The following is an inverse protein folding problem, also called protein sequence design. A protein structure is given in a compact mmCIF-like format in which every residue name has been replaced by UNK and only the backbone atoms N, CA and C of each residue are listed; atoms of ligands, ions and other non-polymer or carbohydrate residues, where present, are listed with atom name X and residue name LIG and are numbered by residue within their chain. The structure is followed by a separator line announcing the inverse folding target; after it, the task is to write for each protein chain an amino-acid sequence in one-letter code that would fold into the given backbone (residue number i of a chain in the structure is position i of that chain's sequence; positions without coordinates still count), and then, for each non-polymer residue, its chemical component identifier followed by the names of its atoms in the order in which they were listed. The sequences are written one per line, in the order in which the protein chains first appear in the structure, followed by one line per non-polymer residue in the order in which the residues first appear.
data_IF_267718305091
#
_entry.id   IF_267718305091
#
_cell.length_a   1.000
_cell.length_b   1.000
_cell.length_c   1.000
_cell.angle_alpha   90.00
_cell.angle_beta   90.00
_cell.angle_gamma   90.00
#
_symmetry.space_group_name_H-M   'P 1'
#
loop_
_entity.id
_entity.type
_entity.pdbx_description
1 polymer ?
#
# COMPACT_ATOMS: atom_id res chain seq x y z
N UNK A 1 -0.15 2.92 1.22
CA UNK A 1 -0.28 1.25 1.42
C UNK A 1 -1.27 0.90 2.91
N UNK A 2 -1.51 -0.06 3.14
CA UNK A 2 -1.56 -0.16 4.65
C UNK A 2 -0.72 -1.14 5.20
N UNK A 3 -0.68 -1.25 6.46
CA UNK A 3 0.16 -1.94 7.29
C UNK A 3 -0.26 -2.89 8.42
N UNK A 4 0.41 -3.34 8.58
CA UNK A 4 0.33 -4.45 9.63
C UNK A 4 0.24 -3.49 11.55
N UNK A 5 -0.73 -3.81 12.21
CA UNK A 5 -0.22 -2.54 13.35
C UNK A 5 0.84 -2.70 14.00
N UNK A 6 1.03 -1.76 14.77
CA UNK A 6 2.50 -1.85 15.09
C UNK A 6 1.68 -0.64 16.68
N UNK A 7 2.74 -0.98 17.69
CA UNK A 7 2.25 -0.40 19.09
C UNK A 7 3.29 0.58 19.68
N UNK A 8 3.32 1.99 19.51
CA UNK A 8 4.37 2.28 19.71
C UNK A 8 4.85 2.92 20.82
N UNK A 9 6.02 2.83 21.21
CA UNK A 9 6.46 3.65 22.86
C UNK A 9 5.63 4.40 23.52
N UNK A 10 4.86 4.14 24.39
CA UNK A 10 4.30 5.07 25.35
C UNK A 10 2.71 5.27 24.59
N UNK A 11 2.20 4.34 23.71
CA UNK A 11 0.61 4.30 23.37
C UNK A 11 -0.14 3.68 24.90
N UNK A 12 -1.61 4.10 24.98
CA UNK A 12 -2.69 3.15 25.98
C UNK A 12 -1.96 1.58 25.51
N UNK A 13 -2.11 1.27 24.06
CA UNK A 13 -1.93 0.15 23.66
C UNK A 13 -0.74 -0.58 23.76
N UNK A 14 0.69 -0.16 23.70
CA UNK A 14 1.94 -0.45 24.39
C UNK A 14 1.80 -0.83 25.66
N UNK A 15 1.12 -0.07 26.76
CA UNK A 15 1.29 -0.17 28.31
C UNK A 15 0.66 -1.40 28.29
N UNK A 16 -0.82 -1.72 27.77
CA UNK A 16 -1.44 -2.82 28.02
C UNK A 16 -0.78 -3.87 27.50
N UNK A 17 0.19 -4.41 26.32
CA UNK A 17 0.77 -5.19 25.77
C UNK A 17 1.99 -5.47 26.66
N UNK A 18 2.67 -4.69 27.23
CA UNK A 18 3.69 -4.94 28.04
C UNK A 18 3.36 -5.10 29.25
N UNK A 19 2.17 -5.23 29.76
CA UNK A 19 1.35 -5.89 30.86
C UNK A 19 0.91 -7.30 31.04
N UNK A 20 0.43 -7.15 29.62
CA UNK A 20 -0.41 -8.78 29.30
C UNK A 20 1.16 -9.62 28.77
N UNK A 21 2.28 -9.41 28.57
CA UNK A 21 3.49 -9.89 28.56
C UNK A 21 3.91 -10.08 26.94
N UNK A 22 2.84 -9.40 26.13
CA UNK A 22 2.99 -9.49 24.46
C UNK A 22 3.37 -8.57 23.83
N UNK A 23 3.90 -8.28 24.26
CA UNK A 23 5.28 -7.13 23.53
C UNK A 23 6.21 -7.83 23.43
N UNK A 24 6.57 -7.73 21.88
CA UNK A 24 7.84 -8.30 21.32
C UNK A 24 9.05 -7.59 21.37
N UNK A 25 10.17 -7.83 21.37
CA UNK A 25 11.54 -7.02 21.79
C UNK A 25 11.37 -6.39 20.11
N UNK A 26 11.83 -5.16 19.79
CA UNK A 26 12.35 -4.66 18.38
C UNK A 26 10.81 -4.59 18.12
N UNK A 27 10.52 -3.55 16.54
CA UNK A 27 9.60 -3.10 15.69
C UNK A 27 9.97 -2.66 14.80
N UNK A 28 9.55 -2.86 12.94
CA UNK A 28 10.01 -2.24 12.10
C UNK A 28 9.80 -0.87 11.77
N UNK A 29 9.73 0.19 11.21
CA UNK A 29 9.08 1.32 10.97
C UNK A 29 8.59 1.15 9.62
N UNK A 30 9.01 -0.16 8.84
CA UNK A 30 8.46 -0.28 7.66
C UNK A 30 7.06 -0.63 7.63
N UNK A 31 5.79 0.33 7.70
CA UNK A 31 4.54 -0.10 7.39
C UNK A 31 4.18 -1.35 6.31
N UNK A 32 5.05 -2.05 5.76
CA UNK A 32 4.63 -2.94 4.05
C UNK A 32 5.26 -4.07 4.53
N UNK A 33 6.19 -4.05 5.21
CA UNK A 33 6.85 -5.72 5.54
C UNK A 33 6.24 -6.54 6.14
N UNK A 34 4.84 -5.74 7.15
CA UNK A 34 3.93 -6.76 7.28
C UNK A 34 4.58 -6.92 8.39
N UNK A 35 5.28 -7.25 9.40
CA UNK A 35 5.94 -7.30 10.80
C UNK A 35 4.84 -6.33 11.51
N UNK A 36 5.09 -7.31 13.54
CA UNK A 36 4.41 -6.56 14.48
C UNK A 36 4.76 -6.69 15.92
N UNK A 37 5.12 -5.72 16.48
CA UNK A 37 5.76 -5.64 17.52
C UNK A 37 5.27 -6.47 18.88
N UNK A 38 3.90 -6.89 19.07
CA UNK A 38 3.65 -7.84 19.62
C UNK A 38 3.00 -8.75 19.38
N UNK A 39 2.38 -9.94 20.13
CA UNK A 39 1.96 -11.57 20.23
C UNK A 39 0.51 -11.27 19.66
N UNK A 40 -0.21 -11.62 18.75
CA UNK A 40 -1.46 -11.04 18.22
C UNK A 40 -2.62 -12.16 18.83
N UNK A 41 -3.70 -11.71 19.32
CA UNK A 41 -4.51 -13.09 20.03
C UNK A 41 -5.38 -14.26 19.03
N UNK A 42 -5.15 -13.50 17.80
CA UNK A 42 -5.54 -14.68 16.86
C UNK A 42 -4.34 -15.54 16.49
N UNK A 43 -3.48 -15.10 16.66
CA UNK A 43 -2.11 -15.94 16.18
C UNK A 43 -1.45 -15.45 14.93
N UNK A 44 0.04 -15.57 15.19
CA UNK A 44 0.72 -14.87 14.15
C UNK A 44 0.45 -15.08 12.59
N UNK A 45 0.51 -16.62 12.34
CA UNK A 45 -0.30 -17.13 11.17
C UNK A 45 -1.44 -16.72 10.33
N UNK A 46 -2.10 -16.64 11.36
CA UNK A 46 -3.58 -15.83 10.56
C UNK A 46 -3.53 -14.58 10.23
N UNK A 47 -3.31 -13.67 11.07
CA UNK A 47 -2.70 -12.41 11.24
C UNK A 47 -1.96 -11.88 9.85
N UNK A 48 -0.75 -12.92 9.42
CA UNK A 48 0.03 -12.64 8.03
C UNK A 48 -1.05 -13.25 7.09
N UNK A 49 -1.58 -14.67 6.88
CA UNK A 49 -2.93 -14.91 5.93
C UNK A 49 -3.33 -13.94 5.17
N UNK A 50 -3.91 -13.31 6.55
CA UNK A 50 -5.01 -12.31 6.42
C UNK A 50 -4.59 -10.53 5.92
N UNK A 51 -3.21 -10.59 6.01
CA UNK A 51 -2.65 -9.50 5.47
C UNK A 51 -2.36 -9.62 4.47
N UNK A 52 -2.13 -10.48 3.94
CA UNK A 52 -1.37 -11.44 2.47
C UNK A 52 -2.56 -11.18 1.63
N UNK A 53 -3.65 -11.95 2.11
CA UNK A 53 -4.95 -11.62 1.66
C UNK A 53 -5.71 -10.49 0.95
N UNK A 54 -5.06 -9.31 2.05
CA UNK A 54 -6.34 -7.93 2.14
C UNK A 54 -5.14 -7.32 0.84
N UNK A 55 -3.76 -7.03 0.98
CA UNK A 55 -3.08 -6.20 0.27
C UNK A 55 -3.11 -7.14 -1.09
N UNK A 56 -2.66 -7.91 -1.42
CA UNK A 56 -3.70 -8.48 -2.31
C UNK A 56 -4.46 -8.17 -3.03
N UNK A 57 -5.61 -9.19 -2.40
CA UNK A 57 -7.19 -8.22 -2.84
C UNK A 57 -7.08 -6.61 -3.20
N UNK A 58 -6.81 -5.80 -2.35
CA UNK A 58 -7.16 -4.34 -2.62
C UNK A 58 -6.64 -3.16 -3.35
N UNK A 59 -4.99 -4.47 -3.79
CA UNK A 59 -4.10 -3.48 -4.80
C UNK A 59 -3.97 -4.11 -6.03
N UNK A 60 -5.09 -5.28 -6.30
CA UNK A 60 -5.28 -6.19 -7.05
C UNK A 60 -5.83 -5.54 -8.44
N UNK A 61 -5.63 -4.97 -9.57
CA UNK A 61 -6.16 -4.24 -10.55
C UNK A 61 -7.06 -3.77 -10.90
N UNK A 62 -8.59 -5.01 -10.40
CA UNK A 62 -10.03 -4.53 -10.73
C UNK A 62 -10.33 -3.71 -9.33
N UNK A 63 -10.15 -4.03 -8.17
CA UNK A 63 -10.27 -3.82 -7.34
C UNK A 63 -9.69 -2.40 -7.07
N UNK A 64 -8.46 -1.98 -7.23
CA UNK A 64 -7.79 -0.81 -6.75
C UNK A 64 -8.48 0.45 -8.05
N UNK A 65 -8.67 -0.30 -9.03
CA UNK A 65 -9.19 0.87 -10.57
C UNK A 65 -10.68 1.25 -10.24
N UNK A 66 -11.41 0.50 -9.90
CA UNK A 66 -13.02 0.52 -9.13
C UNK A 66 -13.01 1.45 -7.90
N UNK A 67 -11.83 1.65 -7.05
CA UNK A 67 -11.85 2.02 -6.06
C UNK A 67 -11.54 3.58 -6.40
N UNK A 68 -10.58 3.76 -7.14
CA UNK A 68 -9.98 5.05 -7.80
C UNK A 68 -11.67 5.65 -8.79
N UNK A 69 -12.31 5.04 -9.39
CA UNK A 69 -13.54 4.95 -9.98
C UNK A 69 -14.48 6.02 -9.07
N UNK A 70 -14.85 5.58 -8.31
CA UNK A 70 -15.81 5.31 -7.23
C UNK A 70 -14.88 7.11 -6.04
N UNK A 71 -13.71 7.18 -6.13
CA UNK A 71 -13.15 8.03 -5.57
C UNK A 71 -13.65 9.46 -6.15
N UNK A 72 -13.26 9.32 -7.51
CA UNK A 72 -13.57 10.22 -8.64
C UNK A 72 -14.83 10.68 -9.23
N UNK A 73 -15.82 9.83 -8.60
CA UNK A 73 -17.46 10.47 -8.68
C UNK A 73 -17.69 11.28 -7.39
N UNK A 74 -16.97 11.30 -6.67
CA UNK A 74 -17.30 12.19 -5.12
C UNK A 74 -16.23 13.25 -5.39
N UNK A 75 -15.31 12.91 -5.86
CA UNK A 75 -14.16 14.08 -5.69
C UNK A 75 -14.56 15.26 -5.89
N UNK A 76 -14.77 16.76 -5.76
CA UNK A 76 -14.91 18.09 -6.10
C UNK A 76 -14.09 18.34 -5.82
N UNK A 77 -12.87 18.75 -6.81
CA UNK A 77 -11.61 19.50 -7.14
C UNK A 77 -11.69 20.94 -6.78
N UNK A 78 -11.70 21.00 -5.24
CA UNK A 78 -11.81 22.94 -5.15
C UNK A 78 -10.25 23.29 -5.63
N UNK A 79 -10.82 24.97 -6.60
CA UNK A 79 -10.05 25.45 -7.60
C UNK A 79 -8.55 25.08 -7.54
N UNK A 80 -7.88 24.26 -8.51
CA UNK A 80 -6.24 24.07 -8.66
C UNK A 80 -6.09 24.79 -9.50
N UNK A 81 -5.10 25.40 -9.47
CA UNK A 81 -4.04 26.33 -10.58
C UNK A 81 -4.00 25.22 -11.83
N UNK A 82 -4.32 25.59 -12.95
CA UNK A 82 -4.46 25.00 -13.86
C UNK A 82 -2.21 24.56 -14.31
N UNK A 83 -2.23 23.32 -13.76
CA UNK A 83 -1.09 22.72 -13.68
C UNK A 83 -0.37 22.94 -14.83
N UNK A 84 0.87 23.65 -14.66
CA UNK A 84 1.92 24.02 -15.87
C UNK A 84 2.21 22.80 -16.56
N UNK A 85 2.04 22.74 -17.66
CA UNK A 85 2.92 21.44 -18.49
C UNK A 85 3.60 21.40 -18.40
N UNK A 86 4.46 20.67 -17.85
CA UNK A 86 5.74 20.41 -17.69
C UNK A 86 6.08 18.91 -18.71
N UNK A 87 7.35 19.39 -19.41
CA UNK A 87 8.09 18.32 -20.16
C UNK A 87 8.18 17.11 -19.24
N UNK A 88 8.61 17.29 -18.13
CA UNK A 88 8.61 15.62 -17.20
C UNK A 88 7.03 15.09 -17.03
N UNK A 89 6.44 16.32 -17.09
CA UNK A 89 4.47 15.31 -16.56
C UNK A 89 4.13 14.80 -18.04
N UNK A 90 4.53 15.36 -19.14
CA UNK A 90 4.05 14.77 -20.55
C UNK A 90 5.52 13.35 -20.67
N UNK A 91 6.73 13.28 -20.33
CA UNK A 91 6.95 12.09 -19.89
C UNK A 91 6.60 11.15 -19.31
N UNK A 92 5.95 11.70 -17.94
CA UNK A 92 5.62 10.76 -16.78
C UNK A 92 4.29 9.88 -17.84
N UNK A 93 3.72 10.87 -18.18
CA UNK A 93 2.37 10.08 -18.70
C UNK A 93 2.31 8.79 -20.07
N UNK A 94 3.62 9.62 -20.77
CA UNK A 94 4.05 8.23 -22.13
C UNK A 94 4.64 7.06 -21.53
N UNK A 95 5.26 7.42 -20.46
CA UNK A 95 6.03 6.34 -19.73
C UNK A 95 5.01 5.35 -18.87
N UNK A 96 3.62 6.07 -18.68
CA UNK A 96 2.69 5.33 -17.58
C UNK A 96 1.97 4.84 -18.91
N UNK A 97 1.51 4.94 -19.89
CA UNK A 97 0.78 4.53 -21.22
C UNK A 97 1.49 3.24 -21.32
N UNK A 98 3.06 3.77 -21.43
CA UNK A 98 3.58 2.15 -22.28
C UNK A 98 4.13 0.96 -21.27
N UNK A 99 4.06 1.92 -19.37
CA UNK A 99 4.41 0.28 -18.56
C UNK A 99 2.99 0.20 -17.94
N UNK A 100 1.84 0.37 -17.94
CA UNK A 100 0.61 0.36 -17.32
C UNK A 100 -0.35 0.00 -18.32
N UNK A 101 -0.55 0.65 -19.34
CA UNK A 101 -1.41 0.37 -20.48
C UNK A 101 -0.60 -0.67 -21.73
N UNK A 102 0.46 -1.02 -21.78
CA UNK A 102 0.84 -2.45 -22.61
C UNK A 102 1.26 -3.29 -21.80
N UNK A 103 2.43 -3.15 -21.16
CA UNK A 103 3.75 -3.96 -20.09
C UNK A 103 2.94 -4.67 -18.89
N UNK A 104 2.02 -3.99 -18.41
CA UNK A 104 1.55 -4.44 -17.28
C UNK A 104 -0.06 -5.44 -16.86
N UNK A 105 -0.30 -6.42 -16.17
CA UNK A 105 -0.92 -7.13 -16.15
C UNK A 105 -2.49 -6.45 -15.98
N UNK A 106 -2.29 -5.17 -15.40
CA UNK A 106 -3.39 -4.32 -15.43
C UNK A 106 -3.78 -3.58 -16.27
N UNK A 107 -3.66 -3.58 -17.47
CA UNK A 107 -3.79 -2.69 -18.79
C UNK A 107 -5.52 -2.76 -19.08
N UNK A 108 -5.93 -3.62 -19.14
CA UNK A 108 -7.64 -3.35 -19.28
C UNK A 108 -8.43 -2.52 -18.31
N UNK A 109 -7.80 -2.23 -17.14
CA UNK A 109 -8.28 -1.46 -16.04
C UNK A 109 -7.54 -0.02 -16.03
N UNK A 110 -6.49 0.21 -16.27
CA UNK A 110 -5.70 1.37 -16.62
C UNK A 110 -6.82 2.05 -17.88
N UNK A 111 -6.96 1.48 -19.14
CA UNK A 111 -7.08 2.27 -19.82
C UNK A 111 -8.49 2.38 -19.85
N UNK A 112 -9.45 1.76 -19.29
CA UNK A 112 -10.70 1.89 -18.77
C UNK A 112 -11.25 2.81 -17.96
N UNK A 113 -9.98 3.20 -17.11
CA UNK A 113 -10.00 3.99 -16.13
C UNK A 113 -9.55 5.54 -16.33
N UNK A 114 -8.78 5.21 -17.97
CA UNK A 114 -8.12 6.06 -18.44
C UNK A 114 -9.53 6.87 -19.38
N UNK A 115 -9.86 6.07 -19.97
CA UNK A 115 -10.89 6.63 -20.95
C UNK A 115 -11.62 7.71 -20.04
N UNK A 116 -12.07 6.88 -19.45
CA UNK A 116 -13.41 7.04 -18.49
C UNK A 116 -13.02 8.48 -17.60
N UNK A 117 -12.12 8.77 -17.27
CA UNK A 117 -11.93 10.16 -16.90
C UNK A 117 -11.90 11.14 -17.44
N UNK A 118 -10.79 11.19 -18.82
CA UNK A 118 -10.54 11.75 -19.96
C UNK A 118 -12.02 12.12 -20.82
N UNK A 119 -12.99 11.22 -20.32
CA UNK A 119 -14.33 12.29 -21.12
C UNK A 119 -15.01 12.15 -19.91
N UNK A 120 -15.52 11.50 -18.73
CA UNK A 120 -16.15 12.41 -17.78
C UNK A 120 -15.80 12.99 -16.61
N UNK A 121 -14.34 12.95 -16.02
CA UNK A 121 -13.97 13.53 -15.22
C UNK A 121 -12.25 14.20 -16.09
N UNK A 122 -12.22 15.46 -16.73
CA UNK A 122 -11.01 15.88 -17.28
C UNK A 122 -10.22 16.63 -16.35
N UNK A 123 -11.45 17.29 -15.33
CA UNK A 123 -10.32 17.96 -14.26
C UNK A 123 -9.87 17.28 -13.31
N UNK A 124 -9.78 15.95 -13.16
CA UNK A 124 -9.20 14.92 -12.41
C UNK A 124 -8.21 13.59 -13.27
N UNK A 125 -7.79 14.06 -14.18
CA UNK A 125 -7.08 13.39 -15.37
C UNK A 125 -6.07 13.18 -14.80
N UNK A 126 -5.05 14.47 -14.54
CA UNK A 126 -3.64 14.26 -13.56
C UNK A 126 -3.29 13.47 -12.33
N UNK A 127 -4.64 13.68 -11.75
CA UNK A 127 -4.71 12.89 -10.28
C UNK A 127 -5.28 11.54 -10.28
N UNK A 128 -6.24 11.51 -11.24
CA UNK A 128 -6.35 9.76 -12.13
C UNK A 128 -5.02 8.85 -12.51
N UNK A 129 -4.03 9.48 -13.40
CA UNK A 129 -3.00 8.91 -13.50
C UNK A 129 -1.95 9.00 -12.58
N UNK A 130 -1.57 9.64 -11.77
CA UNK A 130 -1.21 9.64 -10.14
C UNK A 130 -1.24 8.47 -9.32
N UNK A 131 -3.04 8.55 -9.16
CA UNK A 131 -3.24 7.42 -8.42
C UNK A 131 -3.50 6.12 -9.48
N UNK A 132 -3.29 5.74 -10.64
CA UNK A 132 -2.84 5.15 -11.25
C UNK A 132 -1.44 3.93 -11.07
N UNK A 133 -0.43 5.10 -10.74
CA UNK A 133 0.85 4.65 -10.85
C UNK A 133 1.03 4.40 -9.53
N UNK A 134 0.22 5.04 -8.37
CA UNK A 134 0.60 4.29 -7.43
C UNK A 134 -0.05 3.00 -6.81
N UNK A 135 -1.11 2.83 -7.60
CA UNK A 135 -1.65 1.34 -7.67
C UNK A 135 -0.81 0.47 -8.73
N UNK A 136 -0.11 0.91 -9.34
CA UNK A 136 0.90 -0.01 -9.60
C UNK A 136 2.10 -0.50 -8.62
N UNK A 137 2.53 0.85 -8.18
CA UNK A 137 3.82 0.71 -6.91
C UNK A 137 3.06 0.27 -6.21
N UNK A 138 1.89 0.00 -5.09
CA UNK A 138 1.65 -0.70 -3.91
C UNK A 138 1.67 -2.07 -4.79
N UNK A 139 0.36 -2.51 -5.97
CA UNK A 139 0.94 -3.90 -6.09
C UNK A 139 2.31 -4.66 -6.45
N UNK A 140 3.51 -3.93 -6.79
CA UNK A 140 4.59 -4.27 -6.82
C UNK A 140 5.37 -4.59 -5.10
N UNK A 141 5.12 -3.45 -4.66
CA UNK A 141 5.32 -4.05 -2.78
C UNK A 141 4.42 -5.10 -2.55
N UNK A 142 3.42 -5.35 -2.43
CA UNK A 142 2.38 -5.90 -2.45
C UNK A 142 3.04 -7.58 -2.76
N UNK A 143 3.55 -7.62 -4.23
CA UNK A 143 4.32 -9.07 -4.46
C UNK A 143 5.32 -9.53 -4.04
N UNK A 144 5.83 -8.70 -2.92
CA UNK A 144 7.54 -8.56 -2.50
C UNK A 144 7.70 -9.10 -0.71
N UNK A 145 6.31 -8.60 0.01
CA UNK A 145 6.15 -8.70 1.17
C UNK A 145 6.28 -10.22 1.47
N UNK A 146 7.54 -9.97 2.29
CA UNK A 146 7.91 -11.51 3.17
C UNK A 146 7.80 -10.81 4.60
N UNK A 147 6.50 -11.61 4.82
CA UNK A 147 6.39 -11.29 6.77
C UNK A 147 7.47 -12.38 7.34
N UNK A 148 8.24 -12.32 8.14
CA UNK A 148 9.21 -12.84 8.78
C UNK A 148 8.24 -13.79 9.92
N UNK A 149 8.72 -15.16 10.37
CA UNK A 149 8.12 -15.65 11.82
C UNK A 149 8.69 -15.20 12.89
N UNK A 150 7.94 -15.63 13.98
CA UNK A 150 8.03 -15.29 15.16
C UNK A 150 8.93 -15.86 15.93
N UNK A 151 9.58 -16.88 15.12
CA UNK A 151 11.12 -17.96 15.80
C UNK A 151 12.15 -16.77 14.92
N UNK A 152 11.94 -16.36 13.30
CA UNK A 152 12.86 -15.58 12.75
C UNK A 152 13.28 -14.58 13.76
N UNK A 153 12.21 -13.68 14.42
CA UNK A 153 12.12 -12.42 15.29
C UNK A 153 13.07 -12.67 16.06
N UNK A 154 12.72 -13.82 17.14
CA UNK A 154 13.24 -14.47 18.33
C UNK A 154 15.28 -14.74 17.75
N UNK A 155 15.22 -15.07 16.80
CA UNK A 155 16.58 -15.95 15.98
C UNK A 155 17.64 -14.79 15.95
N UNK A 156 17.16 -13.84 15.46
CA UNK A 156 18.14 -12.13 15.02
C UNK A 156 18.35 -11.76 16.43
N UNK A 157 17.56 -12.26 17.51
CA UNK A 157 18.00 -11.08 18.54
C UNK A 157 18.24 -11.57 19.17
N UNK A 158 18.69 -13.09 19.45
CA UNK A 158 19.29 -13.88 20.02
C UNK A 158 20.80 -13.21 19.65
N UNK A 159 21.09 -13.62 17.83
CA UNK A 159 22.54 -12.97 17.44
C UNK A 159 22.81 -11.66 18.09
N UNK A 160 22.10 -10.78 17.74
CA UNK A 160 22.33 -9.23 18.55
C UNK A 160 22.60 -8.94 19.70
N UNK A 161 22.25 -9.85 20.89
CA UNK A 161 22.17 -9.86 22.44
C UNK A 161 23.24 -10.62 22.77
N UNK A 162 24.14 -11.21 21.98
CA UNK A 162 25.25 -11.96 22.25
C UNK A 162 26.55 -11.95 21.72
N UNK A 163 26.53 -10.19 21.45
CA UNK A 163 27.82 -9.25 20.63
C UNK A 163 28.39 -8.59 21.60
#
# INVERSE_FOLDING_TARGET
MVGVLMAPPGTRLYKRLKKENRLLPGGSADNTDGSTNFIPKMGHERLVSGYKHIVGTIYSPKQYCERIKIFLKEYKPRNKRRGIISPRYIRALIRSMWVLGIKEKGRRCYWRLFVWTLLRKPKCFTLSITLAIQGFHFRKVAEKIRVPSIRDIRDLQRAESGG
#
